data_IF_500265087122
#
_entry.id   IF_500265087122
#
_cell.length_a   1.000
_cell.length_b   1.000
_cell.length_c   1.000
_cell.angle_alpha   90.00
_cell.angle_beta   90.00
_cell.angle_gamma   90.00
#
_symmetry.space_group_name_H-M   'P 1'
#
loop_
_entity.id
_entity.type
_entity.pdbx_description
1 polymer ?
#
# COMPACT_ATOMS: atom_id res chain seq x y z
N UNK A 1 7.54 -17.18 3.86
CA UNK A 1 6.23 -17.49 4.17
C UNK A 1 5.21 -17.69 2.96
N UNK A 2 4.49 -18.91 2.77
CA UNK A 2 3.80 -19.48 1.77
C UNK A 2 2.15 -18.44 1.10
N UNK A 3 2.54 -16.79 1.63
CA UNK A 3 1.45 -16.38 1.66
C UNK A 3 1.89 -14.71 0.81
N UNK A 4 2.96 -14.94 -0.35
CA UNK A 4 3.09 -13.99 -1.04
C UNK A 4 2.42 -13.13 -1.84
N UNK A 5 1.36 -13.05 -1.87
CA UNK A 5 0.14 -12.71 -2.05
C UNK A 5 -1.03 -11.93 -0.63
N UNK A 6 -1.08 -11.95 0.17
CA UNK A 6 -1.03 -10.99 1.47
C UNK A 6 -0.98 -10.32 2.22
N UNK A 7 -1.36 -9.17 1.63
CA UNK A 7 -0.83 -7.64 2.03
C UNK A 7 -1.93 -7.00 3.41
N UNK A 8 -1.34 -7.94 4.18
CA UNK A 8 -2.10 -7.44 5.58
C UNK A 8 -3.31 -6.13 5.60
N UNK A 9 -2.59 -5.00 4.55
CA UNK A 9 -2.81 -3.87 4.51
C UNK A 9 -4.46 -3.20 3.90
N UNK A 10 -4.57 -4.59 3.04
CA UNK A 10 -5.72 -4.31 2.83
C UNK A 10 -6.50 -4.82 3.45
N UNK A 11 -6.84 -5.33 4.86
CA UNK A 11 -7.83 -5.83 5.23
C UNK A 11 -8.22 -4.13 5.45
N UNK A 12 -7.55 -3.27 6.11
CA UNK A 12 -8.14 -2.07 6.46
C UNK A 12 -8.18 -1.14 5.28
N UNK A 13 -7.80 -1.27 3.92
CA UNK A 13 -8.18 -0.71 3.33
C UNK A 13 -9.74 -1.14 2.55
N UNK A 14 -10.05 -2.68 2.82
CA UNK A 14 -12.00 -2.84 3.03
C UNK A 14 -12.54 -2.18 3.77
N UNK A 15 -12.29 -2.37 5.09
CA UNK A 15 -12.83 -1.90 6.03
C UNK A 15 -13.56 -0.27 5.60
N UNK A 16 -12.14 0.62 4.91
CA UNK A 16 -12.52 1.99 4.31
C UNK A 16 -13.57 1.80 2.92
N UNK A 17 -13.31 0.71 2.62
CA UNK A 17 -13.82 1.17 0.85
C UNK A 17 -15.53 0.51 1.01
N UNK A 18 -15.64 -0.46 1.52
CA UNK A 18 -16.71 -1.26 2.08
C UNK A 18 -17.88 -0.45 3.43
N UNK A 19 -17.17 0.10 4.50
CA UNK A 19 -17.50 0.69 5.38
C UNK A 19 -18.08 2.22 5.40
N UNK A 20 -16.22 2.69 4.53
CA UNK A 20 -17.32 4.41 4.90
C UNK A 20 -16.46 4.48 3.38
N UNK A 21 -17.38 4.42 2.25
CA UNK A 21 -17.12 4.53 0.59
C UNK A 21 -17.09 6.02 0.22
N UNK A 22 -17.75 6.61 1.22
CA UNK A 22 -17.79 8.28 0.83
C UNK A 22 -16.88 8.94 1.56
N UNK A 23 -15.92 8.29 2.01
CA UNK A 23 -14.36 9.09 3.08
C UNK A 23 -13.40 9.60 1.79
N UNK A 24 -12.91 10.56 1.63
CA UNK A 24 -11.84 10.96 0.71
C UNK A 24 -10.97 9.76 0.87
N UNK A 25 -10.07 9.68 2.05
CA UNK A 25 -9.10 8.78 1.62
C UNK A 25 -9.72 6.78 1.05
N UNK A 26 -10.96 6.39 0.85
CA UNK A 26 -11.29 5.53 0.45
C UNK A 26 -10.85 5.49 -1.35
N UNK A 27 -11.53 6.56 -1.69
CA UNK A 27 -11.35 6.85 -3.02
C UNK A 27 -10.13 6.45 -3.89
N UNK A 28 -10.47 5.89 -5.11
CA UNK A 28 -10.25 5.09 -5.97
C UNK A 28 -8.38 5.73 -5.99
N UNK A 29 -8.07 6.53 -6.55
CA UNK A 29 -6.82 7.58 -6.25
C UNK A 29 -5.50 7.30 -5.07
N UNK A 30 -6.59 7.67 -4.40
CA UNK A 30 -5.91 7.26 -2.73
C UNK A 30 -5.38 5.68 -2.61
N UNK A 31 -6.48 5.03 -2.86
CA UNK A 31 -6.38 3.10 -2.55
C UNK A 31 -5.08 3.19 -3.80
N UNK A 32 -5.39 2.94 -4.95
CA UNK A 32 -4.42 2.56 -6.13
C UNK A 32 -3.08 3.43 -5.71
N UNK A 33 -3.05 4.55 -5.97
CA UNK A 33 -1.70 5.48 -5.76
C UNK A 33 -0.95 4.96 -4.48
N UNK A 34 -1.96 5.58 -3.06
CA UNK A 34 -1.18 4.82 -1.96
C UNK A 34 -0.33 3.86 -1.25
N UNK A 35 -1.56 2.67 -2.31
CA UNK A 35 0.01 1.53 -2.18
C UNK A 35 0.91 0.88 -2.74
N UNK A 36 0.42 1.88 -4.32
CA UNK A 36 1.75 2.04 -4.96
C UNK A 36 2.99 2.96 -4.58
N UNK A 37 2.96 3.66 -4.30
CA UNK A 37 3.58 4.66 -3.66
C UNK A 37 4.01 4.27 -2.79
N UNK A 38 3.61 3.41 -1.58
CA UNK A 38 3.94 3.14 -0.21
C UNK A 38 4.65 2.35 -0.27
N UNK A 39 4.48 1.09 -1.39
CA UNK A 39 5.58 0.21 -2.00
C UNK A 39 6.59 0.45 -2.22
N UNK A 40 6.24 1.71 -3.37
CA UNK A 40 8.02 1.54 -4.18
C UNK A 40 9.00 2.28 -2.87
N UNK A 41 8.42 3.52 -2.06
CA UNK A 41 9.05 4.13 -1.34
C UNK A 41 9.76 3.10 -0.13
N UNK A 42 9.13 1.80 0.41
CA UNK A 42 9.41 0.73 1.19
C UNK A 42 10.71 0.19 0.53
N UNK A 43 10.52 -0.43 -1.20
CA UNK A 43 11.82 -0.99 -1.52
C UNK A 43 12.71 -0.12 -2.07
N UNK A 44 12.66 1.36 -2.06
CA UNK A 44 13.73 2.14 -2.56
C UNK A 44 14.32 2.47 -0.96
N UNK A 45 13.93 2.64 0.25
CA UNK A 45 14.04 2.40 1.22
C UNK A 45 15.25 1.47 1.89
N UNK A 46 14.72 0.17 1.46
CA UNK A 46 15.05 -1.43 2.07
C UNK A 46 16.44 -1.12 0.92
N UNK A 47 16.39 -0.87 0.10
CA UNK A 47 17.53 -1.29 -1.14
C UNK A 47 18.98 -0.40 -0.56
N UNK A 48 18.86 0.82 -0.29
CA UNK A 48 19.66 2.14 0.66
C UNK A 48 19.99 1.73 2.14
N UNK A 49 18.89 1.32 3.18
CA UNK A 49 19.59 1.25 4.39
C UNK A 49 20.07 -0.02 5.12
N UNK A 50 19.23 -1.30 4.03
CA UNK A 50 19.60 -2.18 4.45
C UNK A 50 21.01 -2.76 4.47
N UNK A 51 21.70 -2.62 3.27
CA UNK A 51 22.93 -2.76 3.14
C UNK A 51 23.78 -1.86 3.83
N UNK A 52 23.57 -1.12 4.50
CA UNK A 52 24.24 -0.06 5.23
C UNK A 52 24.20 -0.05 6.91
N UNK A 53 23.28 -0.17 7.03
CA UNK A 53 22.81 -0.25 8.42
C UNK A 53 22.25 -1.40 9.51
N UNK A 54 22.14 -2.23 8.51
CA UNK A 54 21.42 -3.98 8.93
C UNK A 54 22.39 -5.17 8.92
N UNK A 55 23.93 -5.29 8.14
CA UNK A 55 24.33 -6.11 7.77
C UNK A 55 23.52 -7.04 6.40
N UNK A 56 22.84 -6.08 5.35
CA UNK A 56 22.24 -6.57 4.67
C UNK A 56 20.85 -7.48 5.29
N UNK A 57 19.91 -7.18 6.36
CA UNK A 57 19.19 -7.50 7.13
C UNK A 57 17.84 -6.77 7.46
N UNK A 58 17.03 -7.10 7.66
CA UNK A 58 15.77 -6.23 8.00
C UNK A 58 15.98 -5.92 9.31
N UNK A 59 16.28 -4.14 9.88
CA UNK A 59 16.19 -3.38 10.37
C UNK A 59 14.87 -2.66 10.71
N UNK A 60 14.58 -2.05 12.38
CA UNK A 60 13.83 -1.04 12.91
C UNK A 60 13.79 0.26 12.29
N UNK A 61 15.14 0.42 11.73
CA UNK A 61 15.54 2.00 11.06
C UNK A 61 14.99 1.86 9.21
N UNK A 62 15.62 0.69 9.04
CA UNK A 62 14.68 0.83 7.32
C UNK A 62 12.75 0.49 7.82
N UNK A 63 12.05 -0.05 8.46
CA UNK A 63 10.98 -0.08 8.67
C UNK A 63 10.47 1.24 9.29
N UNK A 64 11.11 2.34 9.73
CA UNK A 64 10.63 3.49 10.34
C UNK A 64 10.80 4.32 9.26
N UNK A 65 11.82 4.46 8.55
CA UNK A 65 12.16 5.37 7.04
C UNK A 65 11.10 5.32 5.99
N UNK A 66 10.74 3.77 5.50
CA UNK A 66 10.05 3.16 4.70
C UNK A 66 8.55 3.91 4.90
N UNK A 67 7.89 3.73 6.21
CA UNK A 67 6.59 4.24 6.79
C UNK A 67 6.63 5.71 6.53
N UNK A 68 7.62 6.42 7.05
CA UNK A 68 7.74 7.65 7.43
C UNK A 68 7.76 8.74 5.48
N UNK A 69 8.74 8.02 4.93
CA UNK A 69 9.18 8.02 3.34
C UNK A 69 7.30 8.08 2.07
N UNK A 70 6.98 6.81 3.10
CA UNK A 70 5.68 6.31 2.13
C UNK A 70 4.46 7.65 2.39
N UNK A 71 4.64 7.25 3.93
CA UNK A 71 3.22 8.92 4.29
C UNK A 71 3.75 10.29 3.65
N UNK A 72 5.14 10.78 3.84
CA UNK A 72 5.76 12.00 2.97
C UNK A 72 5.04 12.53 1.43
N UNK A 73 5.22 11.07 0.49
CA UNK A 73 5.29 11.01 -0.92
C UNK A 73 3.93 11.00 -0.84
N UNK A 74 2.95 9.88 0.19
CA UNK A 74 1.45 10.28 -0.12
C UNK A 74 0.65 11.62 -0.17
N UNK A 75 1.47 12.11 0.87
CA UNK A 75 0.92 13.90 0.87
C UNK A 75 0.95 14.67 -0.15
N UNK A 76 2.65 14.62 -0.60
CA UNK A 76 2.69 15.15 -1.52
C UNK A 76 2.22 14.68 -2.64
N UNK A 77 1.73 13.63 -2.96
CA UNK A 77 1.11 13.22 -4.42
C UNK A 77 -0.19 13.51 -4.55
N UNK A 78 -1.07 13.88 -3.02
CA UNK A 78 -2.47 13.92 -2.82
C UNK A 78 -3.24 12.02 -2.97
N UNK A 79 -1.91 11.43 -2.69
CA UNK A 79 -2.35 9.75 -2.60
C UNK A 79 -2.94 9.27 -1.16
N UNK A 80 -3.18 10.04 -0.22
CA UNK A 80 -3.06 9.71 1.10
C UNK A 80 -4.27 8.62 1.21
N UNK A 81 -4.01 7.35 1.57
CA UNK A 81 -4.11 5.87 1.99
C UNK A 81 -3.43 5.26 3.43
N UNK A 82 -4.30 5.98 4.21
CA UNK A 82 -3.87 5.27 5.69
C UNK A 82 -3.46 3.69 5.58
N UNK A 83 -4.29 2.63 5.52
CA UNK A 83 -3.53 1.54 5.16
C UNK A 83 -2.50 0.97 3.97
N UNK A 84 -2.43 2.19 3.22
CA UNK A 84 -1.13 1.57 2.22
C UNK A 84 0.26 1.84 2.73
N UNK A 85 0.25 3.02 3.96
CA UNK A 85 1.31 3.26 5.35
C UNK A 85 2.25 1.57 5.64
N UNK A 86 0.99 1.16 5.90
CA UNK A 86 1.60 -0.57 6.02
C UNK A 86 2.23 -1.38 4.91
N UNK A 87 1.91 -1.73 3.40
CA UNK A 87 2.05 -1.42 2.69
C UNK A 87 3.94 -1.56 2.33
N UNK A 88 4.24 0.16 2.85
CA UNK A 88 5.44 0.88 2.50
C UNK A 88 6.20 -0.05 3.71
N UNK A 89 6.10 0.12 5.26
CA UNK A 89 6.38 -0.85 6.35
C UNK A 89 7.18 -2.04 5.61
N UNK A 90 6.34 -2.85 5.40
CA UNK A 90 6.03 -4.46 4.96
C UNK A 90 7.24 -4.36 3.68
N UNK A 91 7.06 -3.80 2.75
CA UNK A 91 8.35 -3.48 1.54
C UNK A 91 9.67 -2.94 2.68
N UNK A 92 9.72 -2.10 3.32
CA UNK A 92 10.77 -1.98 3.80
C UNK A 92 11.39 -2.79 4.82
N UNK A 93 10.81 -3.92 5.19
CA UNK A 93 11.21 -4.82 6.34
C UNK A 93 11.47 -5.57 6.02
N UNK A 94 11.07 -6.45 4.28
CA UNK A 94 11.81 -7.40 4.05
C UNK A 94 12.77 -8.04 4.10
N UNK A 95 13.14 -9.56 4.38
CA UNK A 95 13.98 -9.83 4.64
C UNK A 95 13.60 -11.66 4.84
N UNK A 96 14.02 -12.35 3.54
CA UNK A 96 15.34 -12.32 2.57
C UNK A 96 14.69 -11.60 1.49
N UNK A 97 15.44 -11.15 1.20
CA UNK A 97 15.68 -10.36 -0.59
C UNK A 97 14.30 -10.58 -1.40
N UNK A 98 13.25 -9.91 -1.47
CA UNK A 98 12.31 -10.71 -2.39
C UNK A 98 12.59 -10.65 -3.41
N UNK A 99 11.89 -11.72 -4.41
CA UNK A 99 12.00 -11.59 -6.20
C UNK A 99 12.17 -10.10 -6.84
N UNK A 100 12.81 -10.08 -7.49
CA UNK A 100 12.95 -8.95 -8.50
C UNK A 100 13.06 -7.91 -7.40
N UNK A 101 14.36 -7.76 -6.75
CA UNK A 101 14.77 -6.89 -5.15
C UNK A 101 13.00 -6.24 -4.84
N UNK A 102 11.89 -7.05 -4.67
CA UNK A 102 10.51 -6.47 -4.31
C UNK A 102 9.92 -6.05 -5.08
N UNK A 103 10.68 -5.61 -6.66
CA UNK A 103 9.57 -5.15 -7.47
C UNK A 103 8.44 -6.24 -7.91
N UNK A 104 8.02 -7.63 -7.55
CA UNK A 104 6.98 -8.38 -7.64
C UNK A 104 6.05 -8.08 -6.43
N UNK A 105 6.48 -7.35 -5.55
CA UNK A 105 5.25 -7.08 -4.88
C UNK A 105 5.03 -5.38 -4.83
N UNK A 106 5.90 -4.30 -5.26
CA UNK A 106 4.94 -3.13 -6.14
C UNK A 106 3.94 -4.23 -7.11
N UNK A 107 4.35 -4.94 -8.23
CA UNK A 107 3.24 -5.27 -8.79
C UNK A 107 2.15 -5.68 -8.37
N UNK A 108 2.18 -6.69 -7.30
CA UNK A 108 1.55 -7.17 -6.58
C UNK A 108 0.29 -6.80 -5.73
N UNK A 109 0.96 -5.33 -5.26
CA UNK A 109 0.29 -4.07 -4.66
C UNK A 109 -0.85 -3.39 -5.48
N UNK A 110 0.01 -3.32 -6.42
CA UNK A 110 -0.91 -2.49 -7.76
C UNK A 110 -1.94 -2.93 -8.56
N UNK A 111 -2.01 -4.43 -8.53
CA UNK A 111 -2.84 -5.69 -9.09
C UNK A 111 -3.99 -5.80 -8.20
N UNK A 112 -3.55 -5.82 -6.80
CA UNK A 112 -4.17 -6.25 -5.53
C UNK A 112 -5.21 -4.87 -5.34
N UNK A 113 -4.72 -3.80 -5.70
CA UNK A 113 -4.84 -2.49 -4.60
C UNK A 113 -6.35 -2.03 -6.17
N UNK A 114 -5.84 -2.36 -7.11
CA UNK A 114 -6.88 -1.97 -8.61
C UNK A 114 -8.21 -3.14 -8.51
N UNK A 115 -7.92 -4.61 -8.19
CA UNK A 115 -8.72 -5.67 -8.09
C UNK A 115 -9.91 -5.40 -7.19
N UNK A 116 -9.26 -4.99 -5.40
CA UNK A 116 -9.82 -3.99 -4.88
C UNK A 116 -10.85 -2.61 -5.08
N UNK A 117 -10.41 -2.12 -5.82
CA UNK A 117 -11.03 -1.07 -6.23
C UNK A 117 -12.29 -1.16 -7.13
N UNK A 118 -12.02 -2.21 -8.26
CA UNK A 118 -13.17 -3.22 -9.20
C UNK A 118 -14.43 -3.15 -8.36
N UNK A 119 -13.77 -4.05 -7.38
CA UNK A 119 -14.81 -5.00 -6.31
C UNK A 119 -15.46 -3.65 -5.66
N UNK A 120 -15.09 -2.37 -4.65
CA UNK A 120 -15.46 -1.80 -4.11
C UNK A 120 -16.54 -0.88 -5.50
N UNK A 121 -16.31 -1.08 -6.32
CA UNK A 121 -17.35 -0.07 -7.79
C UNK A 121 -18.24 -1.01 -7.80
N UNK A 122 -18.33 -2.37 -8.04
CA UNK A 122 -19.66 -3.27 -8.43
C UNK A 122 -20.00 -3.14 -7.06
N UNK A 123 -19.31 -3.41 -5.87
CA UNK A 123 -20.50 -3.46 -4.25
C UNK A 123 -20.87 -2.41 -3.74
N UNK A 124 -20.58 -1.24 -4.19
CA UNK A 124 -21.21 -0.14 -3.84
C UNK A 124 -22.20 0.73 -4.81
N UNK A 125 -22.14 0.57 -5.89
CA UNK A 125 -23.02 1.04 -6.99
C UNK A 125 -23.94 -0.11 -7.15
N UNK A 126 -24.09 -1.26 -6.17
CA UNK A 126 -25.10 -2.39 -6.49
C UNK A 126 -26.10 -2.32 -5.31
N UNK A 127 -25.94 -1.41 -4.45
CA UNK A 127 -26.68 -0.45 -3.13
C UNK A 127 -27.28 0.64 -3.27
N UNK A 128 -28.75 0.63 -3.17
CA UNK A 128 -29.58 2.06 -3.40
C UNK A 128 -28.95 3.08 -2.61
N UNK A 129 -28.81 4.30 -3.22
CA UNK A 129 -28.67 5.44 -2.27
C UNK A 129 -26.82 5.36 -1.64
N UNK A 130 -26.18 4.54 -2.45
CA UNK A 130 -24.71 4.24 -2.61
C UNK A 130 -24.17 4.99 -3.78
N UNK A 131 -23.33 5.66 -4.08
CA UNK A 131 -22.28 6.30 -5.00
C UNK A 131 -21.10 6.05 -4.93
N UNK A 132 -20.11 5.33 -5.78
CA UNK A 132 -18.32 5.50 -5.53
C UNK A 132 -18.20 5.19 -6.94
N UNK A 133 -16.98 5.77 -7.14
CA UNK A 133 -16.32 6.94 -6.41
C UNK A 133 -17.04 8.03 -6.45
N UNK A 134 -16.78 9.14 -5.08
CA UNK A 134 -17.84 10.57 -5.12
C UNK A 134 -16.43 11.15 -6.15
N UNK A 135 -15.12 10.93 -6.26
CA UNK A 135 -14.53 11.85 -7.17
C UNK A 135 -13.02 10.55 -7.30
N UNK A 136 -12.13 11.63 -7.97
CA UNK A 136 -11.07 10.77 -8.33
C UNK A 136 -9.76 11.30 -7.84
#
# INVERSE_FOLDING_TARGET
MDFEWLIASFGASAVLQFGLPKSPLAQPRNVIGGHTISALCGIIVRLIIQPQYGDGKANFVSTALGMSAALAAMQATGTTHPPAGATGLLAASADPIPDWQGFKFLLTALAGSSVMVLVALVFNNAIPGRRYPTFW
#
